data_IF_199285223096
#
_entry.id   IF_199285223096
#
_cell.length_a   1.000
_cell.length_b   1.000
_cell.length_c   1.000
_cell.angle_alpha   90.00
_cell.angle_beta   90.00
_cell.angle_gamma   90.00
#
_symmetry.space_group_name_H-M   'P 1'
#
loop_
_entity.id
_entity.type
_entity.pdbx_description
1 polymer ?
#
# COMPACT_ATOMS: atom_id res chain seq x y z
N UNK A 1 -49.18 23.31 3.55
CA UNK A 1 -49.16 22.34 1.80
C UNK A 1 -48.01 21.80 1.84
N UNK A 2 -47.49 20.95 1.43
CA UNK A 2 -46.97 19.73 0.58
C UNK A 2 -46.06 20.76 -0.69
N UNK A 3 -44.71 20.18 -0.46
CA UNK A 3 -43.83 19.13 -0.67
C UNK A 3 -43.82 19.35 -2.42
N UNK A 4 -42.57 19.85 -2.69
CA UNK A 4 -41.83 19.41 -4.21
C UNK A 4 -39.90 20.00 -4.06
N UNK A 5 -39.63 19.53 -3.20
CA UNK A 5 -38.39 19.26 -3.33
C UNK A 5 -37.56 18.12 -3.11
N UNK A 6 -37.88 17.11 -3.61
CA UNK A 6 -37.32 15.46 -3.89
C UNK A 6 -38.01 14.68 -4.91
N UNK A 7 -37.04 14.64 -6.25
CA UNK A 7 -36.69 13.95 -6.96
C UNK A 7 -35.75 14.07 -7.87
N UNK A 8 -34.38 14.40 -7.97
CA UNK A 8 -32.97 14.47 -8.97
C UNK A 8 -32.16 13.97 -8.62
N UNK A 9 -32.44 13.23 -7.54
CA UNK A 9 -31.28 12.28 -6.79
C UNK A 9 -31.34 10.50 -7.17
N UNK A 10 -31.58 10.16 -8.05
CA UNK A 10 -31.82 8.53 -8.45
C UNK A 10 -31.35 8.28 -9.85
N UNK A 11 -31.18 9.05 -10.83
CA UNK A 11 -30.72 8.47 -12.16
C UNK A 11 -29.35 8.39 -12.50
N UNK A 12 -28.67 9.25 -11.95
CA UNK A 12 -26.73 8.89 -12.01
C UNK A 12 -26.30 7.70 -12.07
N UNK A 13 -26.56 7.05 -10.81
CA UNK A 13 -25.71 5.80 -10.50
C UNK A 13 -26.12 4.53 -11.78
N UNK A 14 -27.04 4.51 -12.25
CA UNK A 14 -27.82 3.37 -13.24
C UNK A 14 -26.82 3.15 -14.67
N UNK A 15 -25.75 4.79 -15.03
CA UNK A 15 -25.26 4.83 -15.98
C UNK A 15 -23.99 3.81 -16.36
N UNK A 16 -23.61 3.75 -14.55
CA UNK A 16 -22.18 3.44 -14.77
C UNK A 16 -21.37 1.78 -14.78
N UNK A 17 -22.65 1.15 -14.71
CA UNK A 17 -22.41 -0.20 -14.42
C UNK A 17 -22.57 -0.88 -15.68
N UNK A 18 -21.76 -0.21 -16.86
CA UNK A 18 -21.97 -0.79 -18.33
C UNK A 18 -20.47 -0.63 -19.04
N UNK A 19 -19.45 -0.01 -18.41
CA UNK A 19 -18.25 0.10 -19.25
C UNK A 19 -17.00 -0.34 -19.11
N UNK A 20 -16.77 -1.57 -18.17
CA UNK A 20 -15.53 -2.05 -17.55
C UNK A 20 -14.67 -3.63 -17.40
N UNK A 21 -15.90 -4.00 -18.21
CA UNK A 21 -15.25 -5.04 -18.93
C UNK A 21 -14.66 -5.74 -20.10
N UNK A 22 -13.59 -4.70 -20.85
CA UNK A 22 -13.58 -5.60 -22.43
C UNK A 22 -12.39 -5.02 -22.38
N UNK A 23 -11.21 -4.61 -21.87
CA UNK A 23 -9.70 -3.68 -22.28
C UNK A 23 -8.52 -4.33 -22.25
N UNK A 24 -8.77 -5.76 -22.22
CA UNK A 24 -8.08 -6.60 -22.17
C UNK A 24 -7.24 -7.51 -23.27
N UNK A 25 -8.17 -7.14 -24.26
CA UNK A 25 -7.97 -8.44 -25.42
C UNK A 25 -7.45 -7.51 -26.69
N UNK A 26 -6.88 -6.27 -26.93
CA UNK A 26 -6.65 -5.80 -27.94
C UNK A 26 -4.71 -5.09 -28.01
N UNK A 27 -4.30 -6.16 -28.07
CA UNK A 27 -2.84 -6.14 -28.29
C UNK A 27 -2.22 -7.44 -29.04
N UNK A 28 -2.78 -7.73 -29.72
CA UNK A 28 -2.41 -8.85 -30.72
C UNK A 28 -1.83 -8.39 -31.91
N UNK A 29 -0.41 -7.95 -32.49
CA UNK A 29 -0.24 -7.46 -33.84
C UNK A 29 -1.41 -8.86 -35.10
N UNK A 30 -1.57 -7.71 -35.86
CA UNK A 30 -2.04 -7.78 -37.02
C UNK A 30 -0.77 -9.43 -37.62
N UNK A 31 -1.57 -10.77 -37.64
CA UNK A 31 -1.30 -11.32 -38.77
C UNK A 31 -1.96 -11.36 -40.11
N UNK A 32 -1.05 -10.55 -41.25
CA UNK A 32 -1.53 -10.65 -42.73
C UNK A 32 -0.96 -11.68 -43.23
N UNK A 33 -1.45 -12.37 -44.24
CA UNK A 33 -1.26 -13.31 -45.15
C UNK A 33 -1.60 -14.79 -44.83
N UNK A 34 -2.84 -14.96 -44.85
CA UNK A 34 -2.97 -16.46 -45.76
C UNK A 34 -4.51 -16.48 -46.64
N UNK A 35 -4.88 -16.35 -47.39
CA UNK A 35 -6.55 -16.34 -48.48
C UNK A 35 -6.77 -17.94 -47.80
N UNK A 36 -8.22 -17.82 -48.05
CA UNK A 36 -9.12 -18.54 -48.84
C UNK A 36 -9.45 -19.70 -47.63
N UNK A 37 -10.72 -20.22 -47.23
CA UNK A 37 -12.07 -20.40 -48.04
C UNK A 37 -12.66 -22.22 -48.44
N UNK A 38 -13.37 -22.49 -47.07
CA UNK A 38 -14.12 -23.58 -47.85
C UNK A 38 -13.84 -24.83 -47.93
N UNK A 39 -14.14 -25.66 -47.57
CA UNK A 39 -14.74 -27.41 -47.85
C UNK A 39 -14.77 -28.28 -47.09
N UNK A 40 -16.20 -28.58 -46.63
CA UNK A 40 -16.80 -29.93 -46.74
C UNK A 40 -16.05 -30.67 -46.08
N UNK A 41 -16.97 -31.43 -45.07
CA UNK A 41 -17.35 -32.55 -44.43
C UNK A 41 -16.38 -34.35 -45.31
N UNK A 42 -16.11 -34.82 -44.89
CA UNK A 42 -16.32 -36.33 -44.52
C UNK A 42 -15.72 -36.71 -43.03
N UNK A 43 -16.89 -38.05 -43.19
CA UNK A 43 -16.17 -39.19 -41.74
C UNK A 43 -16.15 -40.30 -42.52
N UNK A 44 -16.32 -41.50 -42.24
CA UNK A 44 -16.02 -41.86 -40.96
C UNK A 44 -15.18 -43.75 -41.15
N UNK A 45 -14.63 -44.04 -39.87
CA UNK A 45 -14.59 -45.27 -39.36
C UNK A 45 -13.38 -45.84 -38.57
N UNK A 46 -13.18 -46.63 -37.38
CA UNK A 46 -14.06 -47.44 -36.42
C UNK A 46 -13.61 -48.84 -35.05
N UNK A 47 -13.90 -48.77 -34.72
CA UNK A 47 -13.50 -50.23 -33.65
C UNK A 47 -12.78 -50.03 -32.94
N UNK A 48 -12.83 -50.62 -31.85
CA UNK A 48 -13.57 -51.24 -30.78
C UNK A 48 -13.20 -51.33 -29.32
N UNK A 49 -13.93 -51.55 -28.22
CA UNK A 49 -14.08 -52.19 -27.03
C UNK A 49 -12.14 -51.82 -25.84
N UNK A 50 -12.92 -52.25 -24.76
CA UNK A 50 -13.13 -52.66 -23.52
C UNK A 50 -13.65 -52.08 -22.36
N UNK A 51 -14.12 -52.16 -21.52
CA UNK A 51 -14.16 -52.43 -20.14
C UNK A 51 -13.39 -51.92 -18.90
N UNK A 52 -13.83 -51.08 -17.77
CA UNK A 52 -13.72 -51.66 -16.47
C UNK A 52 -14.14 -50.23 -15.88
N UNK A 53 -14.74 -51.05 -14.48
CA UNK A 53 -14.86 -50.08 -13.25
C UNK A 53 -14.02 -49.60 -12.02
N UNK A 54 -14.78 -48.85 -11.42
CA UNK A 54 -14.80 -48.52 -10.17
C UNK A 54 -14.07 -47.05 -8.90
N UNK A 55 -15.48 -46.52 -8.48
CA UNK A 55 -14.85 -46.07 -7.17
C UNK A 55 -14.23 -44.97 -6.76
N UNK A 56 -14.48 -43.76 -6.95
CA UNK A 56 -14.36 -42.97 -5.24
C UNK A 56 -13.14 -42.85 -4.37
N UNK A 57 -13.05 -41.60 -3.86
CA UNK A 57 -12.12 -41.17 -2.60
C UNK A 57 -11.57 -40.23 -2.80
N UNK A 58 -11.92 -39.33 -2.14
CA UNK A 58 -10.52 -38.22 -1.25
C UNK A 58 -9.13 -37.94 -1.31
N UNK A 59 -8.79 -36.66 -1.20
CA UNK A 59 -7.51 -36.29 -0.22
C UNK A 59 -5.86 -36.42 -0.78
N UNK A 60 -5.51 -35.18 -0.80
CA UNK A 60 -4.37 -35.13 0.33
C UNK A 60 -3.01 -34.96 -1.05
N UNK A 61 -2.57 -33.82 -0.96
CA UNK A 61 -1.24 -32.98 -0.92
C UNK A 61 -0.22 -33.69 -2.03
N UNK A 62 0.73 -32.30 -2.40
CA UNK A 62 1.84 -32.41 -2.73
C UNK A 62 2.29 -32.88 -3.93
N UNK A 63 3.26 -32.26 -5.23
CA UNK A 63 4.03 -31.37 -5.01
C UNK A 63 4.60 -31.23 -6.34
N UNK A 64 4.99 -30.12 -7.31
CA UNK A 64 6.03 -29.75 -7.87
C UNK A 64 6.41 -28.44 -8.39
N UNK A 65 7.51 -27.95 -7.61
CA UNK A 65 8.08 -26.83 -8.14
C UNK A 65 8.58 -26.91 -9.63
N UNK A 66 8.63 -25.83 -10.09
CA UNK A 66 9.54 -24.94 -11.14
C UNK A 66 9.63 -23.68 -10.91
N UNK A 67 10.61 -23.30 -10.27
CA UNK A 67 12.26 -22.77 -11.01
C UNK A 67 11.49 -21.40 -12.15
N UNK A 68 11.84 -20.14 -11.88
CA UNK A 68 12.30 -19.61 -13.18
C UNK A 68 12.59 -18.24 -12.43
N UNK A 69 14.07 -17.92 -11.89
CA UNK A 69 14.87 -17.11 -12.02
C UNK A 69 14.83 -16.17 -13.43
N UNK A 70 14.10 -14.83 -12.38
CA UNK A 70 14.69 -13.57 -13.18
C UNK A 70 15.67 -12.69 -12.61
N UNK A 71 16.36 -12.32 -12.96
CA UNK A 71 17.68 -12.19 -12.35
C UNK A 71 17.20 -10.20 -12.75
N UNK A 72 17.41 -9.59 -11.32
CA UNK A 72 16.85 -8.20 -11.72
C UNK A 72 17.67 -7.67 -10.53
N UNK A 73 18.42 -6.39 -11.28
CA UNK A 73 20.06 -6.25 -10.41
C UNK A 73 19.45 -5.52 -8.97
N UNK A 74 20.83 -5.76 -8.37
CA UNK A 74 20.60 -5.55 -7.19
C UNK A 74 20.64 -3.83 -6.75
N UNK A 75 19.90 -3.49 -6.04
CA UNK A 75 20.01 -2.27 -5.71
C UNK A 75 19.34 -1.92 -4.31
N UNK A 76 19.97 -2.37 -2.91
CA UNK A 76 19.97 -1.85 -1.73
C UNK A 76 18.50 -2.48 -0.91
N UNK A 77 18.66 -3.44 -0.59
CA UNK A 77 17.80 -3.46 0.79
C UNK A 77 17.86 -2.47 2.20
N UNK A 78 17.14 -1.41 1.84
CA UNK A 78 17.12 -0.49 3.26
C UNK A 78 16.66 -1.17 4.05
N UNK A 79 17.36 -1.16 4.96
CA UNK A 79 17.32 -1.43 6.24
C UNK A 79 15.92 -1.80 6.72
N UNK A 80 15.18 -3.17 6.64
CA UNK A 80 13.60 -3.00 7.16
C UNK A 80 13.78 -2.84 8.40
N UNK A 81 12.97 -1.12 9.06
CA UNK A 81 12.96 -1.23 10.52
C UNK A 81 11.66 -2.37 10.43
N UNK A 82 11.66 -2.94 11.72
CA UNK A 82 10.34 -3.73 12.14
C UNK A 82 9.14 -3.58 12.01
N UNK A 83 8.62 -3.64 11.10
CA UNK A 83 7.01 -2.83 11.17
C UNK A 83 6.69 -3.58 12.25
N UNK A 84 5.86 -2.35 12.94
CA UNK A 84 5.05 -2.43 14.24
C UNK A 84 3.74 -2.81 13.91
N UNK A 85 3.46 -4.15 14.41
CA UNK A 85 2.60 -4.79 13.94
C UNK A 85 1.12 -3.53 14.35
N UNK A 86 0.49 -3.57 13.73
CA UNK A 86 -1.06 -2.62 13.73
C UNK A 86 -1.91 -2.74 14.59
N UNK A 87 -1.69 -4.41 14.82
CA UNK A 87 -3.41 -4.49 16.48
C UNK A 87 -2.39 -5.15 17.40
N UNK A 88 -1.05 -4.62 17.39
CA UNK A 88 -0.62 -5.04 18.99
C UNK A 88 -0.93 -2.87 19.27
N UNK A 89 -0.47 -1.59 18.06
CA UNK A 89 -0.61 -0.59 18.25
C UNK A 89 -2.11 -0.20 19.14
N UNK A 90 -2.84 -1.35 18.30
CA UNK A 90 -4.66 -1.40 18.83
C UNK A 90 -5.12 -1.36 19.96
N UNK A 91 -4.17 -2.19 20.87
CA UNK A 91 -4.28 -2.90 22.41
C UNK A 91 -3.98 -1.70 22.81
N UNK A 92 -3.49 -0.73 22.83
CA UNK A 92 -2.82 0.47 24.02
C UNK A 92 -3.98 1.43 23.88
N UNK A 93 -4.93 2.04 24.12
CA UNK A 93 -5.84 2.84 23.97
C UNK A 93 -5.42 4.46 24.20
N UNK A 94 -3.91 4.27 24.43
CA UNK A 94 -3.46 6.03 24.62
C UNK A 94 -2.36 6.12 23.38
N UNK A 95 -2.17 4.92 22.41
CA UNK A 95 -1.97 4.80 20.96
C UNK A 95 -2.79 5.62 20.25
N UNK A 96 -1.81 6.54 19.36
CA UNK A 96 -3.05 7.50 18.16
C UNK A 96 -2.42 7.60 17.43
N UNK A 97 -2.91 6.72 16.06
CA UNK A 97 -2.48 6.66 14.99
C UNK A 97 -2.85 8.50 14.26
N UNK A 98 -1.89 8.89 13.33
CA UNK A 98 -1.44 9.80 12.72
C UNK A 98 -1.45 9.54 11.56
N UNK A 99 -1.32 8.63 10.86
CA UNK A 99 -1.41 8.02 9.80
C UNK A 99 -0.07 8.37 8.59
N UNK A 100 -0.21 8.16 7.36
CA UNK A 100 0.83 8.17 6.62
C UNK A 100 1.34 9.42 6.12
N UNK A 101 2.77 9.62 6.10
CA UNK A 101 3.41 11.26 5.81
C UNK A 101 4.33 10.81 4.69
N UNK A 102 4.56 11.38 3.28
CA UNK A 102 5.76 11.77 2.75
C UNK A 102 6.55 12.84 2.92
N UNK A 103 7.77 12.89 2.93
CA UNK A 103 8.65 14.33 3.01
C UNK A 103 9.85 13.52 2.36
N UNK A 104 10.30 14.73 1.21
CA UNK A 104 11.24 14.84 0.32
C UNK A 104 12.62 14.98 1.36
N UNK A 105 13.79 14.72 1.32
CA UNK A 105 15.06 14.65 1.51
C UNK A 105 15.81 15.41 0.24
N UNK A 106 16.40 16.34 -0.09
CA UNK A 106 17.27 17.07 -0.75
C UNK A 106 18.68 16.57 -0.86
N UNK A 107 19.10 15.93 -1.04
CA UNK A 107 20.61 15.85 -1.01
C UNK A 107 21.19 16.30 -2.53
N UNK A 108 22.67 15.89 -2.44
CA UNK A 108 23.35 16.70 -3.65
C UNK A 108 22.69 16.50 -4.99
N UNK A 109 22.66 14.81 -4.87
CA UNK A 109 23.03 14.45 -6.76
C UNK A 109 21.82 13.50 -6.98
N UNK A 110 20.54 13.69 -5.58
CA UNK A 110 19.49 12.69 -5.29
C UNK A 110 18.49 13.66 -4.56
N UNK A 111 17.31 12.95 -4.90
CA UNK A 111 16.17 13.49 -4.23
C UNK A 111 15.49 12.35 -3.27
N UNK A 112 15.62 11.92 -1.57
CA UNK A 112 15.19 10.78 -0.91
C UNK A 112 13.63 10.92 -0.71
N UNK A 113 12.84 10.46 -0.82
CA UNK A 113 11.20 10.11 -0.59
C UNK A 113 11.26 9.59 0.85
N UNK A 114 11.02 9.64 2.19
CA UNK A 114 10.81 9.19 2.94
C UNK A 114 9.43 9.39 3.38
N UNK A 115 9.39 7.85 3.52
CA UNK A 115 7.43 7.34 3.63
C UNK A 115 7.50 6.93 4.90
N UNK A 116 6.63 7.57 5.97
CA UNK A 116 6.53 6.73 7.24
C UNK A 116 5.03 6.86 7.52
N UNK A 117 4.49 5.74 8.27
CA UNK A 117 3.54 5.94 9.10
C UNK A 117 3.53 5.89 10.21
N UNK A 118 2.84 7.20 11.12
CA UNK A 118 3.02 7.68 12.61
C UNK A 118 1.96 7.37 13.36
N UNK A 119 2.39 6.52 14.92
CA UNK A 119 1.59 6.57 15.65
C UNK A 119 2.12 7.68 16.76
N UNK A 120 1.61 8.36 17.56
CA UNK A 120 1.99 9.01 18.82
C UNK A 120 1.18 8.17 20.19
N UNK A 121 2.50 7.73 21.44
CA UNK A 121 1.99 7.05 22.00
C UNK A 121 1.87 8.62 23.31
N UNK A 122 0.70 8.54 24.15
CA UNK A 122 0.61 10.14 25.04
C UNK A 122 0.57 9.37 26.32
N UNK A 123 0.73 10.35 27.73
CA UNK A 123 1.02 9.92 28.76
C UNK A 123 -0.60 9.40 29.54
N UNK A 124 -1.63 9.98 28.97
CA UNK A 124 -3.13 9.60 29.33
C UNK A 124 -3.42 9.41 28.74
N UNK A 125 -4.48 8.18 28.98
CA UNK A 125 -6.41 8.47 28.13
C UNK A 125 -6.72 9.31 27.32
N UNK A 126 -7.18 9.97 28.53
CA UNK A 126 -7.74 11.56 28.05
C UNK A 126 -7.69 12.50 27.24
N UNK A 127 -5.80 12.31 27.13
CA UNK A 127 -5.42 12.87 25.84
C UNK A 127 -5.08 12.13 24.69
N UNK A 128 -5.36 11.01 24.73
CA UNK A 128 -5.60 9.57 23.62
C UNK A 128 -6.82 10.28 22.82
N UNK A 129 -7.94 10.47 23.67
CA UNK A 129 -9.51 10.70 23.11
C UNK A 129 -9.17 12.02 22.55
N UNK A 130 -8.76 13.13 22.80
CA UNK A 130 -8.57 14.37 22.49
C UNK A 130 -7.73 14.42 20.98
N UNK A 131 -6.55 13.88 21.04
CA UNK A 131 -5.54 13.95 20.17
C UNK A 131 -6.34 13.22 18.71
N UNK A 132 -7.12 12.56 19.49
CA UNK A 132 -8.05 11.84 18.47
C UNK A 132 -9.00 12.59 17.47
N UNK A 133 -9.86 13.56 18.26
CA UNK A 133 -10.40 14.41 17.47
C UNK A 133 -10.17 15.11 16.06
N UNK A 134 -10.92 14.93 15.13
CA UNK A 134 -10.47 15.64 14.03
C UNK A 134 -9.39 17.04 13.79
N UNK A 135 -9.66 17.92 14.61
CA UNK A 135 -9.28 19.37 14.48
C UNK A 135 -7.57 19.06 15.19
N UNK A 136 -7.97 18.08 16.53
CA UNK A 136 -6.27 18.02 17.21
C UNK A 136 -5.83 17.63 16.62
N UNK A 137 -5.79 16.51 15.48
CA UNK A 137 -5.13 15.46 14.98
C UNK A 137 -4.97 15.69 13.60
N UNK A 138 -5.24 17.11 13.06
CA UNK A 138 -4.99 17.63 12.26
C UNK A 138 -3.99 18.56 12.58
N UNK A 139 -4.10 19.45 13.35
CA UNK A 139 -2.95 19.92 14.26
C UNK A 139 -1.71 19.37 14.58
N UNK A 140 -1.89 18.38 14.88
CA UNK A 140 -0.75 17.75 15.10
C UNK A 140 -0.16 16.77 14.13
N UNK A 141 -0.46 16.57 12.86
CA UNK A 141 -0.57 16.11 11.86
C UNK A 141 0.79 17.48 11.35
N UNK A 142 -0.01 18.69 11.31
CA UNK A 142 1.09 19.76 10.56
C UNK A 142 2.32 19.62 11.60
N UNK A 143 2.15 20.14 12.84
CA UNK A 143 3.57 20.05 13.71
C UNK A 143 4.69 18.86 13.42
N UNK A 144 3.89 17.46 13.30
CA UNK A 144 4.72 16.65 12.79
C UNK A 144 5.18 16.50 11.52
N UNK A 145 4.44 17.34 10.56
CA UNK A 145 5.12 17.19 9.06
C UNK A 145 5.93 18.21 9.24
N UNK A 146 5.96 19.68 10.07
CA UNK A 146 7.04 20.56 9.96
C UNK A 146 8.56 19.84 10.89
N UNK A 147 8.31 18.83 11.81
CA UNK A 147 9.08 18.21 12.24
C UNK A 147 9.89 17.75 11.38
N UNK A 148 9.67 16.79 10.52
CA UNK A 148 10.22 15.66 9.80
C UNK A 148 10.20 16.42 8.60
N UNK A 149 10.29 18.18 7.90
CA UNK A 149 10.62 18.44 7.50
C UNK A 149 11.99 19.58 7.61
N UNK A 150 12.10 19.25 8.95
CA UNK A 150 13.22 20.18 9.36
C UNK A 150 14.40 19.26 10.06
N UNK A 151 13.97 17.48 10.22
CA UNK A 151 14.67 16.74 10.16
C UNK A 151 15.62 16.15 8.90
N UNK A 152 14.60 16.31 7.67
CA UNK A 152 14.97 16.20 6.49
C UNK A 152 16.38 17.28 5.76
N UNK A 153 16.70 18.37 6.99
CA UNK A 153 17.91 19.06 6.93
C UNK A 153 19.08 18.05 7.22
N UNK A 154 18.30 17.72 8.64
CA UNK A 154 19.76 16.34 9.39
C UNK A 154 20.50 15.63 9.14
N UNK A 155 21.35 15.08 9.28
CA UNK A 155 21.72 13.74 9.16
C UNK A 155 21.34 12.59 9.51
N UNK A 156 20.05 12.80 10.19
CA UNK A 156 19.12 11.41 10.29
C UNK A 156 18.76 11.10 9.56
N UNK A 157 17.80 11.63 8.35
CA UNK A 157 17.15 11.39 6.89
C UNK A 157 18.58 11.12 5.95
N UNK A 158 19.20 12.48 6.18
CA UNK A 158 19.94 12.43 4.81
C UNK A 158 21.38 11.12 4.82
N UNK A 159 21.51 10.71 6.00
CA UNK A 159 22.21 9.22 5.68
C UNK A 159 22.22 7.89 4.58
N UNK A 160 22.84 7.56 5.08
CA UNK A 160 22.53 5.36 3.86
C UNK A 160 21.30 5.14 4.42
N UNK A 161 21.17 4.47 6.00
CA UNK A 161 19.90 4.04 6.80
C UNK A 161 19.29 5.48 7.78
N UNK A 162 18.21 5.11 7.75
CA UNK A 162 17.32 5.81 8.92
C UNK A 162 17.65 5.42 10.31
N UNK A 163 18.21 6.04 11.08
CA UNK A 163 18.30 5.62 12.65
C UNK A 163 17.09 6.37 13.22
N UNK A 164 16.23 5.15 13.49
CA UNK A 164 14.66 5.52 13.92
C UNK A 164 14.46 5.89 14.90
N UNK A 165 15.65 5.23 16.13
CA UNK A 165 14.91 5.64 17.48
C UNK A 165 16.13 7.30 17.64
N UNK A 166 16.82 7.43 17.32
CA UNK A 166 17.31 9.22 17.03
C UNK A 166 16.22 9.99 16.67
N UNK A 167 15.69 9.76 15.33
CA UNK A 167 14.40 10.04 14.61
C UNK A 167 13.43 9.77 15.49
N UNK A 168 12.65 9.29 16.32
CA UNK A 168 11.71 9.19 17.22
C UNK A 168 11.88 10.51 18.26
N UNK A 169 13.10 10.38 18.76
CA UNK A 169 13.08 11.36 19.87
C UNK A 169 13.47 12.68 19.25
N UNK A 170 14.57 12.63 18.23
CA UNK A 170 14.28 14.43 17.41
C UNK A 170 12.74 14.71 17.39
N UNK A 171 11.99 13.86 16.73
CA UNK A 171 10.73 14.76 16.44
C UNK A 171 9.64 14.69 17.79
N UNK A 172 10.21 13.95 18.61
CA UNK A 172 9.13 14.11 19.94
C UNK A 172 9.76 15.18 20.76
N UNK A 173 11.26 15.76 20.48
CA UNK A 173 11.49 17.06 21.13
C UNK A 173 11.19 18.04 20.26
N UNK A 174 10.56 17.82 18.92
CA UNK A 174 10.72 19.27 18.60
C UNK A 174 8.85 19.11 18.56
N UNK A 175 8.29 17.97 18.67
CA UNK A 175 6.57 18.43 18.91
C UNK A 175 6.07 18.64 20.55
N UNK A 176 6.99 18.44 21.12
CA UNK A 176 6.53 18.80 22.76
C UNK A 176 6.88 19.55 22.96
N UNK A 177 6.83 20.67 22.15
CA UNK A 177 7.11 22.52 22.44
C UNK A 177 5.78 22.54 22.29
N UNK A 178 4.78 21.82 21.30
CA UNK A 178 3.47 22.82 20.67
C UNK A 178 2.14 21.93 21.48
N UNK A 179 2.29 20.66 22.01
CA UNK A 179 1.73 19.58 21.89
C UNK A 179 2.22 19.10 23.32
N UNK A 180 1.38 19.32 24.77
CA UNK A 180 1.62 18.27 25.38
C UNK A 180 1.58 16.88 26.36
N UNK A 181 1.87 16.48 26.39
CA UNK A 181 1.83 14.79 27.05
C UNK A 181 1.88 14.00 25.80
N UNK A 182 3.06 14.31 24.82
CA UNK A 182 3.57 13.15 24.13
C UNK A 182 4.89 12.45 24.43
N UNK A 183 4.51 11.32 25.07
CA UNK A 183 5.38 10.32 25.61
C UNK A 183 6.53 9.88 24.11
N UNK A 184 6.05 9.23 23.21
CA UNK A 184 6.75 9.04 22.10
C UNK A 184 6.13 9.14 20.86
N UNK A 185 6.83 9.23 20.44
CA UNK A 185 6.93 9.04 18.34
C UNK A 185 7.29 8.04 17.23
N UNK A 186 6.17 7.21 17.27
CA UNK A 186 6.11 5.73 16.55
C UNK A 186 6.19 5.56 15.89
N UNK A 187 6.73 4.81 14.62
CA UNK A 187 6.83 4.61 13.57
C UNK A 187 5.93 2.86 13.26
N UNK A 188 4.71 3.07 12.76
CA UNK A 188 4.36 1.70 11.88
C UNK A 188 4.90 0.90 10.57
N UNK A 189 5.39 1.70 10.10
CA UNK A 189 5.90 1.57 8.61
C UNK A 189 7.11 2.74 8.63
N UNK A 190 8.63 2.66 8.20
CA UNK A 190 9.16 3.56 7.69
C UNK A 190 10.21 3.02 6.66
N UNK A 191 10.25 3.87 5.62
CA UNK A 191 11.13 3.29 4.15
C UNK A 191 11.42 4.61 4.02
N UNK A 192 12.62 4.08 3.06
CA UNK A 192 13.74 5.49 2.18
C UNK A 192 13.18 5.29 0.77
N UNK A 193 13.32 6.05 -0.08
CA UNK A 193 13.35 5.72 -1.32
C UNK A 193 14.13 6.35 -2.45
N UNK A 194 15.33 6.52 -2.67
CA UNK A 194 16.30 7.45 -3.89
C UNK A 194 15.47 7.30 -4.77
N UNK A 195 15.67 8.64 -5.41
CA UNK A 195 15.23 9.05 -6.66
C UNK A 195 16.63 10.00 -7.52
N UNK A 196 17.19 9.19 -8.26
CA UNK A 196 18.34 10.42 -9.13
C UNK A 196 17.64 11.77 -9.83
N UNK A 197 18.83 12.55 -9.44
CA UNK A 197 18.38 13.95 -10.29
C UNK A 197 19.38 13.91 -11.85
N UNK A 198 18.17 13.91 -12.76
CA UNK A 198 18.78 13.84 -14.01
C UNK A 198 18.92 15.40 -14.22
#
# INVERSE_FOLDING_TARGET
MMKKAAIVFVALPLLCMGAGYGAGMVLAPPAEENHAAAGSEDKPKADKAAHGAKDASEDAHGEVAEDHAQKGDDAAEGAAHPEMDRYSLAKDRKIVRLGQMTVPVEKTNSISYVVADFALKLESLELAERYRRVEDATRLRDSLLQAMNLAAESAVLRGVAIDSDALSHLLRDLISKDHAGVDDVMFVSLYKQDVARL
#
